data_IF_320436456782
#
_entry.id   IF_320436456782
#
_cell.length_a   1.000
_cell.length_b   1.000
_cell.length_c   1.000
_cell.angle_alpha   90.00
_cell.angle_beta   90.00
_cell.angle_gamma   90.00
#
_symmetry.space_group_name_H-M   'P 1'
#
loop_
_entity.id
_entity.type
_entity.pdbx_description
1 polymer ?
#
# COMPACT_ATOMS: atom_id res chain seq x y z
N UNK A 1 -13.63 -8.79 -5.78
CA UNK A 1 -13.06 -8.72 -4.73
C UNK A 1 -13.37 -7.22 -3.95
N UNK A 2 -13.51 -7.40 -2.96
CA UNK A 2 -14.34 -6.45 -2.12
C UNK A 2 -13.92 -5.52 -2.11
N UNK A 3 -13.37 -3.95 -2.26
CA UNK A 3 -13.38 -2.67 -1.98
C UNK A 3 -12.64 -2.65 -0.84
N UNK A 4 -13.27 -2.61 0.36
CA UNK A 4 -12.49 -2.78 1.54
C UNK A 4 -11.33 -3.72 2.20
N UNK A 5 -11.54 -4.61 1.12
CA UNK A 5 -10.25 -5.43 1.39
C UNK A 5 -8.90 -4.72 0.76
N UNK A 6 -9.24 -4.55 -0.81
CA UNK A 6 -8.42 -3.52 -1.47
C UNK A 6 -7.19 -2.40 -0.40
N UNK A 7 -8.48 -1.57 0.18
CA UNK A 7 -8.04 -0.65 1.08
C UNK A 7 -7.38 -1.27 2.35
N UNK A 8 -7.80 -1.93 3.07
CA UNK A 8 -7.12 -2.80 4.13
C UNK A 8 -5.60 -3.35 4.00
N UNK A 9 -5.50 -3.85 2.72
CA UNK A 9 -4.11 -4.62 2.28
C UNK A 9 -3.38 -3.12 1.60
N UNK A 10 -4.06 -1.85 1.41
CA UNK A 10 -3.08 -0.64 0.64
C UNK A 10 -2.34 0.01 2.46
N UNK A 11 -3.66 -0.02 3.15
CA UNK A 11 -3.06 0.38 4.67
C UNK A 11 -1.54 -0.30 5.22
N UNK A 12 -2.22 -2.05 4.99
CA UNK A 12 -0.77 -2.43 5.68
C UNK A 12 0.62 -2.55 5.04
N UNK A 13 0.72 -2.12 3.29
CA UNK A 13 1.27 -1.75 2.56
C UNK A 13 2.08 -0.40 3.15
N UNK A 14 0.63 0.08 3.24
CA UNK A 14 1.95 1.38 3.61
C UNK A 14 2.33 1.42 5.16
N UNK A 15 2.00 1.00 6.01
CA UNK A 15 2.32 0.77 7.56
C UNK A 15 3.90 0.36 7.25
N UNK A 16 3.99 -1.10 6.17
CA UNK A 16 5.24 -1.57 6.69
C UNK A 16 6.30 -0.89 5.71
N UNK A 17 5.43 0.11 4.89
CA UNK A 17 6.67 0.79 3.88
C UNK A 17 7.02 2.14 4.70
N UNK A 18 6.58 2.75 6.05
CA UNK A 18 6.90 3.68 6.36
C UNK A 18 7.82 3.12 8.04
N UNK A 19 7.70 1.73 8.10
CA UNK A 19 8.49 1.04 8.86
C UNK A 19 9.83 1.05 8.33
N UNK A 20 9.74 0.06 7.19
CA UNK A 20 11.01 0.01 6.28
C UNK A 20 11.49 1.27 6.44
N UNK A 21 11.66 2.54 5.52
CA UNK A 21 12.32 3.81 5.83
C UNK A 21 12.64 4.28 7.22
N UNK A 22 11.81 4.10 8.05
CA UNK A 22 12.17 4.54 9.67
C UNK A 22 13.47 3.56 9.91
N UNK A 23 13.37 2.15 9.56
CA UNK A 23 14.87 1.58 9.91
C UNK A 23 15.76 1.13 9.04
N UNK A 24 15.77 2.17 7.97
CA UNK A 24 17.00 2.34 7.26
C UNK A 24 16.93 1.62 5.46
N UNK A 25 15.90 0.65 5.63
CA UNK A 25 15.37 0.06 4.51
C UNK A 25 14.61 0.97 3.73
N UNK A 26 15.23 1.76 3.14
CA UNK A 26 14.84 2.91 1.90
C UNK A 26 14.35 2.17 0.74
N UNK A 27 15.29 1.47 0.06
CA UNK A 27 14.31 0.85 -1.09
C UNK A 27 13.54 -0.20 -0.95
N UNK A 28 13.34 -1.01 -0.35
CA UNK A 28 12.45 -2.08 0.33
C UNK A 28 11.11 -1.09 0.75
N UNK A 29 11.21 0.07 1.29
CA UNK A 29 10.25 0.99 1.67
C UNK A 29 9.60 1.73 0.96
N UNK A 30 9.94 1.77 -0.19
CA UNK A 30 9.38 2.98 -1.58
C UNK A 30 8.98 1.81 -2.15
N UNK A 31 9.61 0.13 -2.54
CA UNK A 31 8.89 -0.52 -3.16
C UNK A 31 7.40 -0.95 -2.58
N UNK A 32 6.80 -0.82 -1.09
CA UNK A 32 5.95 -0.84 -0.58
C UNK A 32 5.01 0.20 -0.88
N UNK A 33 5.67 0.90 -0.69
CA UNK A 33 5.30 2.64 -1.13
C UNK A 33 4.12 2.10 -1.96
N UNK A 34 4.63 1.99 -3.03
CA UNK A 34 4.33 1.55 -4.51
C UNK A 34 2.95 0.61 -4.55
N UNK A 35 3.26 -0.11 -4.07
CA UNK A 35 1.86 -1.27 -3.71
C UNK A 35 1.22 -0.87 -2.97
N UNK A 36 1.12 0.35 -2.19
CA UNK A 36 0.00 1.03 -1.50
C UNK A 36 -0.49 1.91 -2.31
N UNK A 37 0.03 2.71 -3.20
CA UNK A 37 -0.51 3.48 -4.36
C UNK A 37 -1.19 2.44 -5.34
N UNK A 38 -0.81 1.23 -5.86
CA UNK A 38 -1.36 0.42 -6.56
C UNK A 38 -2.91 -0.23 -6.36
N UNK A 39 -2.39 -0.23 -4.73
CA UNK A 39 -3.80 -0.60 -4.31
C UNK A 39 -4.54 1.16 -3.80
N UNK A 40 -4.66 2.00 -3.41
CA UNK A 40 -5.66 2.96 -4.28
C UNK A 40 -6.21 2.90 -5.34
N UNK A 41 -5.14 2.86 -6.48
CA UNK A 41 -5.99 2.72 -7.99
C UNK A 41 -7.06 1.28 -8.25
N UNK A 42 -6.62 0.66 -8.03
CA UNK A 42 -7.56 -0.74 -7.53
C UNK A 42 -9.11 -0.52 -6.26
N UNK A 43 -8.90 0.40 -5.33
CA UNK A 43 -9.85 0.40 -4.68
C UNK A 43 -10.92 1.59 -5.70
N UNK A 44 -9.85 2.34 -6.53
CA UNK A 44 -11.23 3.40 -7.27
C UNK A 44 -12.21 2.78 -8.43
N UNK A 45 -11.11 1.61 -8.55
CA UNK A 45 -11.86 1.09 -9.81
C UNK A 45 -12.84 -0.55 -9.75
N UNK A 46 -12.64 -0.42 -8.28
CA UNK A 46 -13.56 -1.34 -7.65
C UNK A 46 -15.06 -0.67 -7.14
N UNK A 47 -14.87 0.72 -6.84
CA UNK A 47 -16.25 1.60 -5.95
C UNK A 47 -17.01 2.39 -7.09
N UNK A 48 -16.49 1.86 -8.75
CA UNK A 48 -16.55 2.69 -9.85
C UNK A 48 -18.18 1.66 -10.46
#
# INVERSE_FOLDING_TARGET
MSSWLIATIGFVYLYIGVDLIIKGQVGMGIAYLGYSLGNVGLYLEAVK
#
